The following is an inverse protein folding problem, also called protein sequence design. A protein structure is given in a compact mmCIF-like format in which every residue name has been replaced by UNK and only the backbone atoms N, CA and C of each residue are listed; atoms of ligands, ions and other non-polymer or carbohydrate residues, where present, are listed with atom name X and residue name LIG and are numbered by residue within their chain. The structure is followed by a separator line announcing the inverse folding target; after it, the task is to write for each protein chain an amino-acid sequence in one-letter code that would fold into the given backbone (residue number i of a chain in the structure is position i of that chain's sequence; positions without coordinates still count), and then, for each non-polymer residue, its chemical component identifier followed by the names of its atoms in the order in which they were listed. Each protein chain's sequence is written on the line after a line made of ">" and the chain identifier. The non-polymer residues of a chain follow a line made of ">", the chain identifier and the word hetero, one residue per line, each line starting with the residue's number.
data_IF_670679810018
#
_entry.id   IF_670679810018
#
_cell.length_a   1.000
_cell.length_b   1.000
_cell.length_c   1.000
_cell.angle_alpha   90.00
_cell.angle_beta   90.00
_cell.angle_gamma   90.00
#
_symmetry.space_group_name_H-M   'P 1'
#
loop_
_entity.id
_entity.type
_entity.pdbx_description
1 polymer ?
#
# COMPACT_ATOMS: atom_id res chain seq x y z
N UNK A 1 51.71 -17.14 -5.80
CA UNK A 1 51.70 -16.35 -4.66
C UNK A 1 49.45 -16.45 -5.35
N UNK A 2 48.74 -17.30 -6.21
CA UNK A 2 47.87 -17.18 -6.28
C UNK A 2 46.54 -17.72 -5.48
N UNK A 3 46.92 -18.68 -4.66
CA UNK A 3 46.01 -19.76 -4.04
C UNK A 3 45.49 -18.80 -2.81
N UNK A 4 46.01 -18.11 -2.03
CA UNK A 4 45.55 -17.23 -1.33
C UNK A 4 44.77 -16.42 -1.84
N UNK A 5 44.91 -15.38 -2.72
CA UNK A 5 43.67 -14.35 -3.65
C UNK A 5 42.49 -14.97 -3.91
N UNK A 6 42.37 -16.40 -4.07
CA UNK A 6 41.44 -17.29 -4.81
C UNK A 6 40.22 -17.22 -3.82
N UNK A 7 40.92 -17.76 -2.47
CA UNK A 7 40.25 -18.09 -1.13
C UNK A 7 39.52 -17.03 -0.88
N UNK A 8 40.21 -15.86 -0.58
CA UNK A 8 39.98 -14.53 -0.19
C UNK A 8 38.96 -14.38 -1.04
N UNK A 9 39.27 -14.04 -2.88
CA UNK A 9 37.79 -13.76 -3.30
C UNK A 9 36.48 -14.94 -3.42
N UNK A 10 36.80 -15.91 -3.19
CA UNK A 10 35.74 -17.25 -3.05
C UNK A 10 34.82 -16.98 -1.62
N UNK A 11 35.94 -16.56 -0.12
CA UNK A 11 35.21 -15.97 0.54
C UNK A 11 34.13 -15.10 0.49
N UNK A 12 34.25 -13.66 0.20
CA UNK A 12 33.56 -12.67 -0.64
C UNK A 12 32.73 -13.06 -1.03
N UNK A 13 32.71 -13.77 -2.51
CA UNK A 13 31.76 -13.88 -3.04
C UNK A 13 30.80 -14.36 -2.45
N UNK A 14 30.91 -15.39 -1.56
CA UNK A 14 29.93 -16.43 -0.73
C UNK A 14 29.03 -15.39 0.24
N UNK A 15 29.82 -14.38 1.06
CA UNK A 15 29.37 -13.57 1.37
C UNK A 15 28.40 -12.52 0.85
N UNK A 16 28.09 -12.16 -0.49
CA UNK A 16 27.71 -11.96 -1.15
C UNK A 16 26.19 -12.52 -1.04
N UNK A 17 26.89 -13.76 -1.97
CA UNK A 17 25.61 -14.88 -2.28
C UNK A 17 24.86 -15.26 -1.10
N UNK A 18 25.47 -14.98 0.29
CA UNK A 18 24.54 -15.33 1.29
C UNK A 18 23.60 -14.13 1.18
N UNK A 19 24.02 -12.93 1.38
CA UNK A 19 23.31 -11.54 1.57
C UNK A 19 22.17 -11.40 0.77
N UNK A 20 22.54 -11.83 -0.62
CA UNK A 20 21.39 -11.86 -2.09
C UNK A 20 20.77 -13.20 -1.69
N UNK A 21 20.81 -13.68 -0.98
CA UNK A 21 19.90 -14.87 -0.63
C UNK A 21 19.15 -14.75 0.27
N UNK A 22 19.36 -14.23 1.83
CA UNK A 22 18.62 -13.50 2.73
C UNK A 22 17.63 -12.08 2.46
N UNK A 23 18.18 -11.73 0.88
CA UNK A 23 17.51 -10.59 0.20
C UNK A 23 16.27 -10.85 -0.49
N UNK A 24 16.56 -12.07 -1.25
CA UNK A 24 15.80 -12.64 -1.71
C UNK A 24 14.58 -13.37 -0.84
N UNK A 25 14.79 -14.01 0.46
CA UNK A 25 14.04 -14.87 0.93
C UNK A 25 12.89 -13.65 1.52
N UNK A 26 13.34 -12.82 1.90
CA UNK A 26 12.88 -11.91 2.58
C UNK A 26 11.38 -10.98 1.95
N UNK A 27 12.26 -10.95 0.66
CA UNK A 27 10.90 -10.32 -0.49
C UNK A 27 9.73 -11.72 -0.93
N UNK A 28 10.45 -12.56 -0.78
CA UNK A 28 9.19 -13.82 -0.77
C UNK A 28 8.41 -13.94 0.32
N UNK A 29 8.85 -13.64 1.35
CA UNK A 29 8.15 -13.93 2.35
C UNK A 29 7.58 -12.80 2.19
N UNK A 30 7.59 -11.15 2.44
CA UNK A 30 7.22 -9.92 2.07
C UNK A 30 5.50 -10.09 1.08
N UNK A 31 6.01 -10.99 0.09
CA UNK A 31 5.46 -11.38 -0.96
C UNK A 31 4.00 -11.97 -0.68
N UNK A 32 4.48 -12.90 -0.12
CA UNK A 32 3.30 -14.21 0.79
C UNK A 32 2.40 -13.64 1.68
N UNK A 33 2.94 -12.64 2.40
CA UNK A 33 2.27 -12.20 3.30
C UNK A 33 1.12 -11.46 2.53
N UNK A 34 1.62 -10.47 1.88
CA UNK A 34 1.24 -9.79 1.43
C UNK A 34 -0.65 -10.39 0.20
N UNK A 35 -0.19 -11.44 -0.28
CA UNK A 35 -1.13 -12.57 -0.60
C UNK A 35 -1.95 -12.87 0.26
N UNK A 36 -1.98 -13.32 1.53
CA UNK A 36 -2.30 -14.16 2.27
C UNK A 36 -2.77 -13.12 3.79
N UNK A 37 -2.57 -12.12 4.38
CA UNK A 37 -2.73 -10.89 5.23
C UNK A 37 -3.93 -10.33 4.68
N UNK A 38 -4.93 -10.43 5.67
CA UNK A 38 -6.21 -9.98 5.65
C UNK A 38 -6.06 -8.47 6.75
N UNK A 39 -5.71 -7.53 5.97
CA UNK A 39 -5.46 -6.00 6.68
C UNK A 39 -6.89 -5.67 7.64
N UNK A 40 -6.61 -5.47 8.88
CA UNK A 40 -7.77 -5.27 9.87
C UNK A 40 -8.34 -3.55 9.53
N UNK A 41 -9.62 -3.46 9.90
CA UNK A 41 -9.70 -1.65 9.73
C UNK A 41 -9.23 -0.90 10.47
N UNK A 42 -8.53 -1.21 12.11
CA UNK A 42 -7.74 -0.89 12.70
C UNK A 42 -6.04 -0.71 12.34
N UNK A 43 -5.73 -1.24 11.49
CA UNK A 43 -4.53 -1.15 10.48
C UNK A 43 -4.49 -0.38 9.78
N UNK A 44 -5.61 -0.53 8.94
CA UNK A 44 -6.01 0.50 7.64
C UNK A 44 -6.35 1.42 8.67
N UNK A 45 -6.68 2.32 9.05
CA UNK A 45 -6.80 3.44 9.68
C UNK A 45 -5.69 4.10 10.38
N UNK A 46 -4.70 3.15 10.85
CA UNK A 46 -3.44 3.64 11.56
C UNK A 46 -2.57 4.19 10.44
N UNK A 47 -2.46 3.29 9.36
CA UNK A 47 -1.81 4.05 7.92
C UNK A 47 -2.34 5.02 7.37
N UNK A 48 -3.52 5.04 7.32
CA UNK A 48 -4.70 6.04 6.38
C UNK A 48 -4.00 7.68 7.30
N UNK A 49 -4.17 7.34 8.65
CA UNK A 49 -3.69 8.55 9.66
C UNK A 49 -2.29 8.87 9.66
N UNK A 50 -1.24 8.12 9.57
CA UNK A 50 -0.19 8.59 9.09
C UNK A 50 0.16 9.20 7.61
N UNK A 51 -0.50 8.44 7.07
CA UNK A 51 -0.77 9.32 5.26
C UNK A 51 -0.90 10.62 4.91
N UNK A 52 -1.45 11.05 6.19
CA UNK A 52 -2.47 12.45 6.45
C UNK A 52 -1.24 13.14 6.24
N UNK A 53 -0.02 12.59 7.24
CA UNK A 53 1.35 12.88 7.77
C UNK A 53 2.31 13.36 7.00
N UNK A 54 2.32 12.10 6.05
CA UNK A 54 2.96 11.85 5.04
C UNK A 54 3.05 10.39 4.19
N UNK A 55 3.70 10.22 3.47
CA UNK A 55 3.48 8.45 2.62
C UNK A 55 4.96 8.26 3.03
N UNK A 56 6.20 8.71 3.84
CA UNK A 56 7.11 7.92 4.54
C UNK A 56 6.57 7.27 5.67
N UNK A 57 6.48 8.51 6.70
CA UNK A 57 5.20 8.32 7.74
C UNK A 57 4.81 7.00 7.72
N UNK A 58 3.31 6.76 6.26
CA UNK A 58 2.86 5.57 6.27
C UNK A 58 3.54 4.58 6.11
N UNK A 59 4.68 4.69 5.67
CA UNK A 59 5.25 3.87 5.27
C UNK A 59 6.60 2.77 6.39
N UNK A 60 6.46 4.20 6.97
CA UNK A 60 7.20 3.62 8.96
C UNK A 60 6.11 3.10 9.34
N UNK A 61 4.75 3.46 9.28
CA UNK A 61 3.72 3.21 10.39
C UNK A 61 3.61 1.11 9.94
N UNK A 62 3.35 1.30 8.09
CA UNK A 62 3.05 -0.28 7.78
C UNK A 62 4.44 -1.08 8.11
N UNK A 63 5.69 -0.72 8.07
CA UNK A 63 6.44 -1.28 8.72
C UNK A 63 6.36 -1.96 10.16
N UNK A 64 6.15 -0.68 11.10
CA UNK A 64 6.01 -0.93 12.50
C UNK A 64 5.28 -2.18 12.91
N UNK A 65 4.09 -2.32 11.78
CA UNK A 65 3.01 -3.14 12.40
C UNK A 65 2.95 -4.48 11.52
N UNK A 66 4.29 -4.19 10.91
CA UNK A 66 4.42 -5.73 9.85
C UNK A 66 6.12 -5.27 9.15
N UNK A 67 7.19 -5.99 9.96
CA UNK A 67 8.09 -5.95 9.78
C UNK A 67 8.71 -6.87 8.45
N UNK A 68 8.05 -7.59 8.68
CA UNK A 68 8.09 -8.69 7.73
C UNK A 68 8.10 -7.75 5.81
N UNK A 69 7.52 -6.79 5.78
CA UNK A 69 7.38 -6.02 4.61
C UNK A 69 8.53 -5.18 3.94
N UNK A 70 9.11 -5.53 2.96
CA UNK A 70 9.70 -4.54 2.39
C UNK A 70 9.57 -3.21 1.87
N UNK A 71 10.81 -2.41 1.62
CA UNK A 71 10.00 -1.08 1.33
C UNK A 71 9.60 -0.65 0.07
N UNK A 72 9.57 -1.33 -1.00
CA UNK A 72 8.40 -1.56 -1.81
C UNK A 72 7.33 -2.13 -1.70
N UNK A 73 6.86 -3.03 -0.67
CA UNK A 73 5.89 -3.34 -0.59
C UNK A 73 4.91 -2.94 0.29
N UNK A 74 5.68 -2.07 1.30
CA UNK A 74 5.04 -0.78 2.08
C UNK A 74 4.53 0.59 1.54
N UNK A 75 5.02 0.56 0.57
CA UNK A 75 5.24 1.68 -0.14
C UNK A 75 3.74 1.14 -1.59
N UNK A 76 3.35 -0.38 -1.77
CA UNK A 76 2.15 -0.63 -2.28
C UNK A 76 1.09 -0.84 -1.25
N UNK A 77 1.39 -1.45 -0.33
CA UNK A 77 0.15 -1.41 0.78
C UNK A 77 -0.44 0.30 0.85
N UNK A 78 0.48 1.17 1.41
CA UNK A 78 -0.07 2.44 1.67
C UNK A 78 -0.50 3.29 0.39
N UNK A 79 -0.22 2.51 -1.15
CA UNK A 79 -1.01 3.67 -2.16
C UNK A 79 -2.12 2.51 -2.44
N UNK A 80 -2.57 0.91 -1.94
CA UNK A 80 -3.26 0.44 -2.11
C UNK A 80 -5.00 1.10 -1.17
N UNK A 81 -4.24 1.17 0.01
CA UNK A 81 -4.99 1.60 0.99
C UNK A 81 -5.96 3.19 0.77
N UNK A 82 -4.68 3.91 0.00
CA UNK A 82 -4.99 5.82 0.03
C UNK A 82 -6.26 5.21 -1.34
N UNK A 83 -6.07 4.51 -2.16
CA UNK A 83 -6.70 4.29 -3.60
C UNK A 83 -8.16 3.71 -2.82
N UNK A 84 -8.37 2.59 -1.96
CA UNK A 84 -9.53 2.38 -1.42
C UNK A 84 -10.25 3.52 -0.75
N UNK A 85 -9.74 4.36 0.10
CA UNK A 85 -10.05 5.37 0.72
C UNK A 85 -10.53 6.36 -0.24
N UNK A 86 -10.01 6.74 -1.76
CA UNK A 86 -10.51 7.59 -2.73
C UNK A 86 -11.69 7.36 -3.19
N UNK A 87 -11.93 6.20 -3.63
CA UNK A 87 -12.90 4.81 -4.03
C UNK A 87 -14.19 4.95 -2.89
N UNK A 88 -14.23 4.83 -1.99
CA UNK A 88 -15.12 4.78 -1.17
C UNK A 88 -15.32 6.05 -0.80
N UNK A 89 -14.98 7.40 -1.06
CA UNK A 89 -15.18 8.63 -0.61
C UNK A 89 -15.77 9.35 -2.48
N UNK A 90 -15.76 8.27 -3.22
CA UNK A 90 -16.09 8.31 -4.47
C UNK A 90 -17.30 7.78 -4.33
N UNK A 91 -17.83 6.90 -4.33
CA UNK A 91 -18.62 5.88 -3.56
C UNK A 91 -19.75 6.67 -2.61
N UNK A 92 -19.28 7.18 -1.78
CA UNK A 92 -20.13 8.15 -1.01
C UNK A 92 -20.53 9.17 -1.24
N UNK A 93 -19.90 10.33 -2.55
CA UNK A 93 -20.23 10.95 -3.57
C UNK A 93 -21.65 10.94 -4.78
N UNK A 94 -21.15 9.87 -4.89
CA UNK A 94 -22.11 9.18 -5.99
C UNK A 94 -23.72 8.64 -5.31
N UNK A 95 -23.33 8.23 -3.88
CA UNK A 95 -24.55 7.32 -3.41
C UNK A 95 -25.68 8.61 -2.82
N UNK A 96 -24.97 10.22 -2.55
CA UNK A 96 -26.31 11.25 -2.16
C UNK A 96 -26.65 10.90 -3.41
N UNK A 97 -28.34 10.73 -2.86
CA UNK A 97 -29.66 11.02 -3.81
C UNK A 97 -30.21 12.23 -3.66
N UNK A 98 -30.10 13.48 -4.66
CA UNK A 98 -31.10 14.94 -4.46
C UNK A 98 -29.89 15.81 -4.35
N UNK A 99 -29.58 15.96 -6.08
CA UNK A 99 -29.79 17.31 -6.82
C UNK A 99 -29.55 17.13 -8.23
N UNK A 100 -30.69 16.08 -8.66
CA UNK A 100 -31.37 15.86 -10.01
C UNK A 100 -32.66 15.59 -10.05
N UNK A 101 -33.52 15.26 -8.95
CA UNK A 101 -34.54 14.99 -8.96
C UNK A 101 -35.41 16.34 -8.95
N UNK A 102 -34.84 17.89 -8.84
CA UNK A 102 -35.54 19.16 -8.35
C UNK A 102 -35.42 20.00 -9.68
N UNK A 103 -34.95 19.24 -10.85
CA UNK A 103 -34.97 19.88 -11.96
C UNK A 103 -36.22 19.60 -12.85
N UNK A 104 -36.78 18.21 -12.63
CA UNK A 104 -37.88 17.80 -13.31
C UNK A 104 -39.20 18.46 -12.65
N UNK A 105 -39.67 19.29 -11.65
CA UNK A 105 -40.63 19.70 -10.93
C UNK A 105 -40.91 21.17 -11.46
N UNK A 106 -39.74 21.74 -12.25
CA UNK A 106 -40.10 23.67 -12.14
C UNK A 106 -40.88 23.30 -13.47
N UNK A 107 -40.52 22.70 -14.78
CA UNK A 107 -40.82 22.36 -15.87
C UNK A 107 -42.39 22.06 -16.27
N UNK A 108 -42.99 21.53 -15.31
CA UNK A 108 -44.77 20.96 -15.27
C UNK A 108 -45.56 22.28 -14.73
N UNK A 109 -44.75 22.86 -14.39
CA UNK A 109 -45.85 23.66 -12.93
C UNK A 109 -45.73 25.32 -14.17
N UNK A 110 -44.74 25.01 -14.95
CA UNK A 110 -44.95 26.44 -16.29
C UNK A 110 -45.87 26.18 -17.41
N UNK A 111 -46.64 25.11 -17.23
CA UNK A 111 -47.35 24.59 -18.62
C UNK A 111 -49.49 24.71 -17.92
N UNK A 112 -49.74 24.67 -16.93
CA UNK A 112 -51.27 24.74 -16.50
C UNK A 112 -50.70 26.52 -15.88
N UNK A 113 -51.40 27.32 -17.17
CA UNK A 113 -52.08 28.28 -17.39
C UNK A 113 -53.23 27.97 -17.92
#
# INVERSE_FOLDING_TARGET
>A
MNGLSILGFAGIFLVVLLLWGISMLREARSLRFMRTHEWTAEEKERILTAAAEGTATAMRAAKKIHPILTARHARLVVHDLESEAAEARRRAKRAKPGTRASRSIRDTDAKER
#
